data_IF_922017629423
#
_entry.id   IF_922017629423
#
_cell.length_a   1.000
_cell.length_b   1.000
_cell.length_c   1.000
_cell.angle_alpha   90.00
_cell.angle_beta   90.00
_cell.angle_gamma   90.00
#
_symmetry.space_group_name_H-M   'P 1'
#
loop_
_entity.id
_entity.type
_entity.pdbx_description
1 polymer ?
#
# COMPACT_ATOMS: atom_id res chain seq x y z
N UNK A 1 27.84 -7.68 22.41
CA UNK A 1 27.64 -8.48 21.25
C UNK A 1 26.55 -7.72 20.49
N UNK A 2 27.16 -6.61 19.70
CA UNK A 2 26.17 -5.68 19.00
C UNK A 2 25.20 -6.13 18.09
N UNK A 3 24.00 -6.40 18.34
CA UNK A 3 22.97 -6.90 17.17
C UNK A 3 22.65 -6.05 15.93
N UNK A 4 23.00 -6.11 15.01
CA UNK A 4 22.70 -5.34 13.56
C UNK A 4 21.70 -4.35 13.88
N UNK A 5 21.33 -3.30 13.70
CA UNK A 5 20.20 -2.67 13.59
C UNK A 5 19.01 -2.85 13.50
N UNK A 6 18.88 -3.48 12.69
CA UNK A 6 18.31 -4.72 12.39
C UNK A 6 17.13 -5.61 13.28
N UNK A 7 18.25 -5.93 13.73
CA UNK A 7 18.00 -7.41 14.76
C UNK A 7 17.47 -6.78 15.90
N UNK A 8 18.16 -5.48 16.67
CA UNK A 8 17.74 -4.38 17.88
C UNK A 8 16.24 -4.09 17.65
N UNK A 9 16.00 -3.58 16.34
CA UNK A 9 14.29 -3.10 16.36
C UNK A 9 13.47 -4.49 16.29
N UNK A 10 13.41 -5.92 16.07
CA UNK A 10 12.80 -7.12 16.28
C UNK A 10 13.22 -6.98 17.62
N UNK A 11 14.05 -7.21 18.27
CA UNK A 11 13.95 -7.51 19.82
C UNK A 11 13.41 -6.11 20.42
N UNK A 12 13.19 -5.15 20.27
CA UNK A 12 12.27 -3.79 20.82
C UNK A 12 11.10 -4.26 20.65
N UNK A 13 10.22 -5.35 19.63
CA UNK A 13 9.20 -5.40 18.87
C UNK A 13 8.89 -7.03 19.89
N UNK A 14 9.92 -7.92 20.43
CA UNK A 14 9.50 -8.62 20.62
C UNK A 14 9.44 -8.59 22.06
N UNK A 15 9.78 -7.55 23.10
CA UNK A 15 10.06 -6.81 24.19
C UNK A 15 8.75 -5.87 24.77
N UNK A 16 7.62 -5.47 23.48
CA UNK A 16 6.85 -5.06 24.16
C UNK A 16 5.68 -5.55 25.11
N UNK A 17 5.25 -4.99 25.97
CA UNK A 17 4.16 -5.84 26.59
C UNK A 17 2.84 -6.28 25.81
N UNK A 18 2.28 -7.04 26.49
CA UNK A 18 0.88 -7.91 25.95
C UNK A 18 0.10 -6.43 25.70
N UNK A 19 -0.35 -5.98 26.41
CA UNK A 19 -1.00 -4.73 26.20
C UNK A 19 -1.64 -3.92 24.69
N UNK A 20 0.18 -3.96 24.05
CA UNK A 20 -0.02 -3.36 23.18
C UNK A 20 -0.20 -4.51 21.61
N UNK A 21 -1.38 -4.75 21.61
CA UNK A 21 -1.76 -6.24 20.05
C UNK A 21 -1.19 -5.94 18.46
N UNK A 22 -0.57 -4.17 18.19
CA UNK A 22 0.21 -4.73 17.06
C UNK A 22 1.48 -2.93 17.11
N UNK A 23 2.14 -3.34 15.57
CA UNK A 23 3.11 -2.65 15.58
C UNK A 23 3.16 -1.32 14.51
N UNK A 24 2.99 -0.17 14.51
CA UNK A 24 3.62 0.13 13.39
C UNK A 24 4.54 1.12 13.49
N UNK A 25 5.37 1.05 12.28
CA UNK A 25 6.78 0.93 12.16
C UNK A 25 6.73 2.08 10.94
N UNK A 26 7.57 3.36 11.70
CA UNK A 26 7.67 4.77 10.93
C UNK A 26 8.96 5.40 10.92
N UNK A 27 9.38 5.93 10.22
CA UNK A 27 10.39 6.79 9.59
C UNK A 27 11.80 5.82 10.16
N UNK A 28 11.60 4.48 8.98
CA UNK A 28 12.37 3.49 10.10
C UNK A 28 12.60 3.10 8.23
N UNK A 29 13.86 2.88 8.01
CA UNK A 29 14.73 2.04 6.46
C UNK A 29 14.09 1.33 6.04
N UNK A 30 13.70 1.28 4.88
CA UNK A 30 12.47 0.38 4.25
C UNK A 30 13.14 -1.15 4.34
N UNK A 31 14.18 -1.01 4.16
CA UNK A 31 14.79 -2.78 4.63
C UNK A 31 14.42 -3.44 5.64
N UNK A 32 15.35 -2.57 6.87
CA UNK A 32 15.01 -2.60 8.05
C UNK A 32 13.58 -2.76 8.42
N UNK A 33 12.21 -2.06 8.33
CA UNK A 33 11.08 -2.02 8.42
C UNK A 33 10.97 -3.21 8.03
N UNK A 34 10.89 -3.62 6.52
CA UNK A 34 10.05 -5.11 5.94
C UNK A 34 10.86 -6.22 6.64
N UNK A 35 12.02 -6.61 6.88
CA UNK A 35 12.98 -7.46 7.83
C UNK A 35 12.28 -7.95 9.30
N UNK A 36 11.91 -6.31 10.01
CA UNK A 36 11.34 -6.77 11.22
C UNK A 36 9.75 -7.19 10.94
N UNK A 37 8.82 -6.97 9.54
CA UNK A 37 7.75 -7.31 9.37
C UNK A 37 7.70 -8.75 8.76
N UNK A 38 8.52 -9.22 8.26
CA UNK A 38 8.85 -10.38 8.16
C UNK A 38 9.22 -11.53 8.78
N UNK A 39 10.18 -11.10 9.75
CA UNK A 39 10.51 -11.99 10.73
C UNK A 39 9.40 -11.64 11.59
N UNK A 40 8.13 -10.66 12.11
CA UNK A 40 7.61 -11.09 12.90
C UNK A 40 5.79 -11.41 12.56
N UNK A 41 6.05 -11.78 11.21
CA UNK A 41 5.28 -12.59 10.42
C UNK A 41 5.54 -14.01 10.82
N UNK A 42 6.72 -14.68 10.42
CA UNK A 42 6.99 -15.76 10.50
C UNK A 42 7.06 -16.20 11.93
N UNK A 43 7.82 -15.52 13.08
CA UNK A 43 7.52 -16.06 14.50
C UNK A 43 6.12 -15.71 15.38
N UNK A 44 4.78 -15.47 13.70
CA UNK A 44 4.02 -15.20 14.90
C UNK A 44 3.61 -14.31 15.65
N UNK A 45 4.69 -13.46 15.92
CA UNK A 45 4.41 -12.02 16.62
C UNK A 45 3.31 -10.91 16.05
N UNK A 46 3.31 -10.11 17.20
CA UNK A 46 2.13 -9.22 16.57
C UNK A 46 2.48 -8.64 14.76
N UNK A 47 1.21 -8.53 14.68
CA UNK A 47 0.96 -7.53 13.37
C UNK A 47 2.00 -6.75 13.04
N UNK A 48 3.02 -5.92 12.27
CA UNK A 48 3.71 -4.79 12.12
C UNK A 48 3.08 -4.41 10.60
N UNK A 49 2.82 -3.21 10.59
CA UNK A 49 2.42 -2.36 9.51
C UNK A 49 3.58 -1.50 9.27
N UNK A 50 3.99 -1.29 8.02
CA UNK A 50 5.10 -0.53 7.91
C UNK A 50 4.53 0.43 7.05
N UNK A 51 5.69 1.93 6.72
CA UNK A 51 5.21 2.95 5.80
C UNK A 51 5.15 2.36 4.39
N UNK A 52 5.88 1.07 3.98
CA UNK A 52 5.99 0.81 2.81
C UNK A 52 4.86 0.21 2.18
N UNK A 53 4.30 -1.23 3.02
CA UNK A 53 2.42 -1.41 3.46
C UNK A 53 1.63 -0.12 3.36
N UNK A 54 1.86 0.53 4.18
CA UNK A 54 0.63 1.63 4.19
C UNK A 54 0.95 2.58 2.39
N UNK A 55 2.01 2.93 1.74
CA UNK A 55 1.89 3.33 0.60
C UNK A 55 1.99 2.70 -0.50
N UNK A 56 2.02 1.18 -0.61
CA UNK A 56 2.02 0.50 -1.07
C UNK A 56 0.47 0.06 -1.80
N UNK A 57 -0.40 0.24 -0.56
CA UNK A 57 -2.03 -0.06 -0.52
C UNK A 57 -2.32 1.11 -1.18
N UNK A 58 -1.98 2.20 -0.73
CA UNK A 58 -2.54 3.68 -1.44
C UNK A 58 -2.56 3.69 -2.74
N UNK A 59 -1.60 3.01 -3.03
CA UNK A 59 -0.88 3.36 -4.09
C UNK A 59 -1.90 2.46 -5.43
N UNK A 60 -1.88 1.27 -4.75
CA UNK A 60 -2.63 0.15 -5.30
C UNK A 60 -4.03 0.30 -5.00
N UNK A 61 -4.93 1.01 -4.84
CA UNK A 61 -6.05 1.46 -4.67
C UNK A 61 -6.30 2.46 -5.52
N UNK A 62 -5.31 3.14 -5.30
CA UNK A 62 -5.39 4.14 -6.31
C UNK A 62 -5.00 3.89 -7.81
N UNK A 63 -4.29 3.23 -8.70
CA UNK A 63 -4.40 2.72 -9.82
C UNK A 63 -5.52 1.95 -9.93
N UNK A 64 -5.92 1.09 -9.00
CA UNK A 64 -7.50 0.13 -8.87
C UNK A 64 -9.03 0.83 -9.42
N UNK A 65 -8.56 2.20 -8.10
CA UNK A 65 -9.97 3.42 -8.57
C UNK A 65 -9.79 3.77 -9.96
N UNK A 66 -8.67 4.32 -10.57
CA UNK A 66 -8.70 4.54 -11.82
C UNK A 66 -8.90 4.04 -13.11
N UNK A 67 -8.88 2.59 -12.81
CA UNK A 67 -8.81 1.65 -13.91
C UNK A 67 -10.42 1.35 -13.77
N UNK A 68 -11.05 1.28 -12.87
CA UNK A 68 -12.63 1.55 -12.51
C UNK A 68 -13.07 2.79 -13.29
N UNK A 69 -12.58 3.87 -12.80
CA UNK A 69 -13.20 5.38 -13.67
C UNK A 69 -13.16 5.27 -15.24
N UNK A 70 -11.93 4.63 -15.99
CA UNK A 70 -11.93 4.37 -17.21
C UNK A 70 -12.52 3.34 -17.73
N UNK A 71 -13.18 2.38 -16.83
CA UNK A 71 -14.25 1.56 -17.45
C UNK A 71 -13.01 0.06 -17.57
N UNK A 72 -11.91 0.03 -17.12
CA UNK A 72 -10.70 -1.20 -17.20
C UNK A 72 -11.04 -2.37 -15.94
N UNK A 73 -10.43 -3.40 -16.42
CA UNK A 73 -10.72 -4.40 -15.44
C UNK A 73 -8.72 -4.59 -15.08
N UNK A 74 -8.71 -4.84 -13.20
CA UNK A 74 -6.96 -5.03 -13.79
C UNK A 74 -6.81 -6.06 -14.08
N UNK A 75 -7.18 -7.35 -14.83
CA UNK A 75 -7.12 -8.78 -15.42
C UNK A 75 -6.43 -8.00 -16.37
N UNK A 76 -6.92 -6.87 -17.72
CA UNK A 76 -7.29 -6.71 -18.75
C UNK A 76 -6.44 -5.55 -18.65
N UNK A 77 -5.42 -4.87 -18.23
CA UNK A 77 -5.23 -3.74 -18.14
C UNK A 77 -2.93 -4.11 -17.70
N UNK A 78 -2.75 -2.98 -18.49
CA UNK A 78 -1.12 -3.08 -18.36
C UNK A 78 -0.91 -1.67 -17.79
N UNK A 79 0.18 -2.16 -16.48
CA UNK A 79 0.38 -1.05 -15.46
C UNK A 79 1.83 -0.98 -15.71
N UNK A 80 2.40 0.49 -15.35
CA UNK A 80 4.04 0.24 -15.55
C UNK A 80 4.11 0.65 -13.84
N UNK A 81 4.97 0.52 -13.06
CA UNK A 81 5.87 0.62 -11.69
C UNK A 81 7.55 1.40 -12.37
N UNK A 82 6.87 2.76 -11.82
CA UNK A 82 7.99 3.68 -12.07
C UNK A 82 8.59 3.83 -10.62
N UNK A 83 10.20 3.34 -10.77
CA UNK A 83 11.08 3.63 -9.80
C UNK A 83 10.34 2.40 -8.45
N UNK A 84 10.76 1.22 -9.04
CA UNK A 84 10.04 -0.17 -7.70
C UNK A 84 10.78 -0.02 -6.98
N UNK A 85 12.15 -0.22 -6.93
CA UNK A 85 13.65 -0.20 -6.63
C UNK A 85 13.10 0.49 -4.59
N UNK A 86 12.61 1.82 -4.88
CA UNK A 86 11.95 2.52 -3.87
C UNK A 86 11.10 1.89 -3.00
N UNK A 87 10.14 1.19 -3.38
CA UNK A 87 8.76 -0.08 -2.47
C UNK A 87 8.48 -0.78 -3.74
N UNK A 88 9.16 -2.38 -3.35
CA UNK A 88 8.97 -3.13 -4.13
C UNK A 88 7.71 -4.64 -4.06
N UNK A 89 7.17 -3.88 -2.76
CA UNK A 89 6.02 -4.61 -2.28
C UNK A 89 4.79 -3.94 -3.43
N UNK A 90 4.84 -2.84 -4.15
CA UNK A 90 3.75 -1.92 -4.88
C UNK A 90 3.25 -2.89 -6.59
N UNK A 91 4.76 -3.62 -6.72
CA UNK A 91 4.25 -4.49 -7.83
C UNK A 91 3.54 -6.01 -7.46
N UNK A 92 4.39 -6.37 -6.28
CA UNK A 92 3.75 -7.80 -5.72
C UNK A 92 1.93 -7.60 -5.54
N UNK A 93 1.87 -6.36 -4.82
CA UNK A 93 0.39 -5.86 -4.48
C UNK A 93 -0.71 -5.84 -5.52
N UNK A 94 -0.18 -5.07 -6.30
CA UNK A 94 -0.53 -5.24 -7.75
C UNK A 94 -1.28 -6.63 -8.63
N UNK A 95 0.08 -7.01 -8.57
CA UNK A 95 -0.14 -8.84 -9.19
C UNK A 95 -1.36 -9.39 -8.30
N UNK A 96 -1.27 -9.36 -7.15
CA UNK A 96 -2.25 -9.96 -6.00
C UNK A 96 -3.60 -9.37 -6.18
N UNK A 97 -3.56 -8.37 -6.53
CA UNK A 97 -5.00 -7.74 -6.93
C UNK A 97 -5.70 -7.63 -8.40
N UNK A 98 -4.53 -8.49 -9.21
CA UNK A 98 -5.23 -8.97 -10.29
C UNK A 98 -4.75 -8.33 -11.77
N UNK A 99 -3.59 -7.62 -11.47
CA UNK A 99 -2.81 -6.78 -12.85
C UNK A 99 -1.84 -7.81 -13.10
N UNK A 100 -1.60 -8.63 -14.03
CA UNK A 100 -0.77 -9.34 -14.72
C UNK A 100 -0.10 -9.05 -15.81
N UNK A 101 -0.20 -8.07 -16.10
CA UNK A 101 0.47 -7.11 -17.53
C UNK A 101 0.89 -5.69 -16.41
N UNK A 102 2.23 -6.24 -16.00
CA UNK A 102 3.06 -5.18 -15.38
C UNK A 102 4.41 -5.13 -15.85
N UNK A 103 4.82 -3.69 -16.15
CA UNK A 103 5.98 -3.39 -16.53
C UNK A 103 6.88 -2.73 -15.33
N UNK A 104 8.35 -2.67 -14.93
CA UNK A 104 9.04 -1.53 -14.30
C UNK A 104 9.55 -1.02 -14.66
N UNK A 105 10.01 0.34 -14.57
CA UNK A 105 11.06 1.28 -15.29
C UNK A 105 11.98 1.74 -14.12
N UNK A 106 13.01 2.30 -14.57
CA UNK A 106 13.88 2.36 -13.32
C UNK A 106 14.37 4.24 -13.84
N UNK A 107 14.87 4.96 -13.11
CA UNK A 107 15.46 6.04 -13.37
C UNK A 107 16.83 5.54 -14.44
N UNK A 108 17.69 4.62 -13.93
CA UNK A 108 18.58 4.13 -14.73
C UNK A 108 18.34 3.35 -16.15
N UNK A 109 16.95 3.05 -16.09
CA UNK A 109 16.57 2.89 -17.65
C UNK A 109 16.46 4.14 -18.79
N UNK A 110 16.19 5.34 -17.97
CA UNK A 110 16.09 6.79 -18.57
C UNK A 110 16.74 6.76 -19.88
N UNK A 111 18.29 6.59 -19.77
CA UNK A 111 18.80 7.19 -21.07
C UNK A 111 18.49 5.86 -21.81
N UNK A 112 18.11 5.33 -22.11
CA UNK A 112 17.35 4.23 -23.34
C UNK A 112 15.99 3.93 -23.32
N UNK A 113 15.62 4.12 -21.99
CA UNK A 113 13.86 4.00 -22.99
C UNK A 113 13.18 5.17 -21.96
N UNK A 114 12.90 6.67 -22.23
CA UNK A 114 12.43 8.04 -21.53
C UNK A 114 11.41 7.07 -21.47
N UNK A 115 10.94 7.58 -20.02
CA UNK A 115 9.29 7.36 -19.80
C UNK A 115 8.32 7.96 -19.95
N UNK A 116 8.15 8.87 -20.96
CA UNK A 116 7.39 9.37 -21.99
C UNK A 116 7.14 8.49 -22.66
N UNK A 117 8.18 7.92 -23.91
CA UNK A 117 7.96 6.74 -24.20
C UNK A 117 7.06 5.48 -24.00
N UNK A 118 7.03 4.77 -22.77
CA UNK A 118 6.68 3.87 -22.48
C UNK A 118 4.96 3.91 -21.96
N UNK A 119 4.76 5.28 -21.25
CA UNK A 119 3.92 5.83 -21.30
C UNK A 119 2.52 5.97 -21.96
N UNK A 120 2.83 6.00 -23.07
CA UNK A 120 1.65 5.63 -24.33
C UNK A 120 0.93 4.39 -24.27
N UNK A 121 1.81 3.01 -23.97
CA UNK A 121 1.07 2.22 -24.11
C UNK A 121 0.48 1.56 -22.77
N UNK A 122 0.63 2.13 -22.25
CA UNK A 122 0.08 2.08 -20.30
C UNK A 122 -0.98 2.48 -19.88
N UNK A 123 -2.36 1.32 -19.35
CA UNK A 123 -3.26 1.87 -18.59
C UNK A 123 -3.32 2.68 -17.89
N UNK A 124 -2.44 2.53 -17.17
CA UNK A 124 -1.81 3.38 -15.26
C UNK A 124 -0.54 3.12 -15.15
N UNK A 125 -0.15 3.89 -14.25
CA UNK A 125 1.01 4.39 -13.96
C UNK A 125 1.15 4.47 -12.58
N UNK A 126 1.98 3.51 -11.74
CA UNK A 126 2.42 4.07 -9.93
C UNK A 126 3.80 4.61 -10.21
N UNK A 127 3.43 6.01 -9.86
CA UNK A 127 4.58 6.97 -9.54
C UNK A 127 5.41 6.95 -8.39
N UNK A 128 6.58 6.16 -8.39
CA UNK A 128 6.96 6.15 -6.66
C UNK A 128 8.39 7.05 -7.09
N UNK A 129 8.39 7.60 -7.71
CA UNK A 129 9.67 8.61 -7.80
C UNK A 129 9.40 9.80 -6.74
N UNK A 130 10.44 10.55 -5.87
CA UNK A 130 10.45 11.42 -5.52
C UNK A 130 9.44 12.68 -5.91
N UNK A 131 8.46 13.35 -5.43
CA UNK A 131 7.93 14.45 -5.91
C UNK A 131 9.38 15.46 -6.44
N UNK A 132 9.12 15.94 -7.60
CA UNK A 132 10.54 16.74 -8.48
C UNK A 132 10.22 18.34 -8.22
N UNK A 133 10.94 19.16 -8.00
CA UNK A 133 11.25 20.63 -7.36
C UNK A 133 11.09 21.22 -8.75
N UNK A 134 10.08 20.61 -9.55
CA UNK A 134 9.40 21.64 -10.70
C UNK A 134 9.91 21.18 -12.81
N UNK A 135 10.04 19.86 -13.03
CA UNK A 135 10.53 19.60 -14.21
C UNK A 135 9.71 18.26 -14.52
N UNK A 136 9.16 17.61 -13.79
CA UNK A 136 8.72 16.19 -14.46
C UNK A 136 7.35 16.09 -14.17
N UNK A 137 6.32 17.43 -13.93
CA UNK A 137 5.20 17.31 -14.65
C UNK A 137 4.71 17.22 -15.52
N UNK A 138 4.97 15.73 -16.08
CA UNK A 138 4.80 15.09 -17.42
C UNK A 138 3.19 15.31 -17.76
N UNK A 139 3.20 16.57 -18.57
CA UNK A 139 1.81 17.07 -18.89
C UNK A 139 1.64 15.71 -19.85
N UNK A 140 0.78 14.73 -19.89
CA UNK A 140 0.56 13.21 -20.33
C UNK A 140 -0.43 13.83 -21.47
N UNK A 141 -0.22 13.55 -22.82
CA UNK A 141 -1.15 13.49 -24.01
C UNK A 141 -2.59 12.56 -23.85
N UNK A 142 -2.74 12.50 -22.56
CA UNK A 142 -3.49 11.39 -21.80
C UNK A 142 -4.09 12.56 -20.66
N UNK A 143 -5.42 12.73 -21.00
CA UNK A 143 -6.39 13.24 -19.58
C UNK A 143 -5.76 12.62 -18.59
N UNK A 144 -5.69 13.97 -17.81
CA UNK A 144 -5.00 14.31 -16.10
C UNK A 144 -5.54 12.44 -15.43
N UNK A 145 -4.60 11.46 -15.30
CA UNK A 145 -4.96 10.63 -14.20
C UNK A 145 -4.96 9.37 -14.92
N UNK A 146 -3.95 8.76 -16.12
CA UNK A 146 -2.47 7.86 -15.83
C UNK A 146 -2.06 7.48 -14.72
N UNK A 147 -1.33 8.58 -14.41
CA UNK A 147 -0.43 8.74 -13.22
C UNK A 147 -0.69 8.45 -12.22
N UNK A 148 -0.83 7.81 -11.32
CA UNK A 148 -1.05 7.76 -10.63
C UNK A 148 0.12 8.05 -9.29
N UNK A 149 -0.05 8.88 -8.36
CA UNK A 149 0.68 9.06 -6.84
C UNK A 149 0.09 9.40 -5.82
N UNK A 150 0.80 8.88 -4.87
CA UNK A 150 0.41 9.82 -3.00
C UNK A 150 0.72 10.58 -3.00
N UNK A 151 -0.48 11.73 -3.53
CA UNK A 151 -0.14 13.22 -3.40
C UNK A 151 -1.43 13.51 -2.51
N UNK A 152 -0.87 14.32 -1.49
CA UNK A 152 -1.71 15.21 -0.58
C UNK A 152 -2.51 14.52 0.54
N UNK A 153 -2.53 12.96 0.66
CA UNK A 153 -2.64 12.62 1.55
C UNK A 153 -2.06 11.52 2.80
N UNK A 154 -1.84 11.35 3.93
CA UNK A 154 -0.69 10.41 4.06
C UNK A 154 -1.22 9.35 3.99
N UNK A 155 -0.67 8.45 3.25
CA UNK A 155 -1.00 6.77 2.83
C UNK A 155 -1.30 6.03 4.51
N UNK A 156 -0.49 6.37 5.49
CA UNK A 156 -1.06 5.65 6.73
C UNK A 156 -1.87 5.89 7.21
N UNK A 157 -2.61 6.86 7.19
CA UNK A 157 -3.99 7.16 7.44
C UNK A 157 -4.66 6.57 6.74
N UNK A 158 -4.49 6.25 5.60
CA UNK A 158 -5.99 5.26 5.02
C UNK A 158 -5.99 3.88 5.66
N UNK A 159 -4.74 3.34 6.14
CA UNK A 159 -4.40 2.02 6.23
C UNK A 159 -4.51 1.52 7.19
N UNK A 160 -3.27 2.41 8.07
CA UNK A 160 -3.24 2.10 9.78
C UNK A 160 -4.56 1.95 10.85
N UNK A 161 -5.70 3.24 10.98
CA UNK A 161 -6.45 2.85 11.52
C UNK A 161 -7.04 1.48 11.35
N UNK A 162 -7.26 0.83 10.14
CA UNK A 162 -8.21 -0.35 9.93
C UNK A 162 -7.70 -1.42 10.15
N UNK A 163 -6.70 -1.15 9.61
CA UNK A 163 -5.86 -2.61 10.17
C UNK A 163 -5.07 -2.70 11.66
N UNK A 164 -4.75 -1.38 12.45
CA UNK A 164 -5.03 -1.76 13.79
C UNK A 164 -6.05 -2.07 14.42
N UNK A 165 -6.91 -1.17 14.27
CA UNK A 165 -8.84 -2.01 14.68
C UNK A 165 -8.77 -3.42 14.35
N UNK A 166 -8.10 -3.48 13.59
CA UNK A 166 -8.58 -5.35 13.40
C UNK A 166 -7.88 -6.23 14.51
N UNK A 167 -6.35 -5.72 14.10
CA UNK A 167 -5.60 -6.15 15.01
C UNK A 167 -5.56 -6.32 16.24
N UNK A 168 -5.91 -5.31 17.00
CA UNK A 168 -7.18 -5.07 18.55
C UNK A 168 -7.90 -5.65 18.79
N UNK A 169 -8.83 -6.28 17.74
CA UNK A 169 -9.82 -7.02 17.73
C UNK A 169 -9.22 -8.97 17.91
N UNK A 170 -7.61 -8.65 17.94
CA UNK A 170 -7.57 -10.08 17.44
C UNK A 170 -6.36 -10.32 18.74
N UNK A 171 -5.93 -11.92 18.96
CA UNK A 171 -4.95 -11.89 19.70
C UNK A 171 -3.41 -11.40 18.55
N UNK A 172 -2.55 -11.62 19.45
CA UNK A 172 -1.30 -11.93 18.89
C UNK A 172 -0.81 -12.87 17.43
N UNK A 173 -0.48 -12.57 16.87
CA UNK A 173 -0.43 -13.47 15.40
C UNK A 173 -1.49 -14.22 14.88
N UNK A 174 -2.84 -14.19 15.12
CA UNK A 174 -3.84 -14.07 14.47
C UNK A 174 -4.41 -13.47 13.26
N UNK A 175 -4.06 -12.15 13.33
CA UNK A 175 -4.12 -11.11 12.43
C UNK A 175 -3.06 -10.70 11.94
N UNK A 176 -1.79 -11.13 10.85
CA UNK A 176 -0.95 -10.97 10.99
C UNK A 176 -1.39 -9.73 9.66
N UNK A 177 0.09 -8.88 9.15
CA UNK A 177 -0.12 -8.02 8.30
C UNK A 177 0.68 -9.02 6.90
N UNK A 178 -0.55 -9.15 6.04
CA UNK A 178 -0.26 -9.86 4.56
C UNK A 178 -0.41 -9.61 3.38
N UNK A 179 0.25 -10.27 2.65
CA UNK A 179 -0.13 -9.40 1.15
C UNK A 179 -1.63 -9.87 0.64
N UNK A 180 -2.41 -10.31 1.32
CA UNK A 180 -3.82 -11.03 1.19
C UNK A 180 -4.57 -9.38 2.30
N UNK A 181 -4.41 -9.57 3.44
CA UNK A 181 -4.59 -8.19 4.26
C UNK A 181 -4.68 -6.62 3.25
N UNK A 182 -3.60 -6.43 2.92
CA UNK A 182 -3.09 -5.22 1.78
C UNK A 182 -3.88 -5.16 0.75
N UNK A 183 -4.46 -6.18 0.29
CA UNK A 183 -5.13 -6.78 -0.98
C UNK A 183 -6.38 -5.93 -0.66
N UNK A 184 -7.00 -6.77 0.48
CA UNK A 184 -8.28 -5.92 1.08
C UNK A 184 -8.75 -4.39 1.14
N UNK A 185 -7.49 -4.28 1.71
CA UNK A 185 -7.43 -2.90 1.99
C UNK A 185 -7.51 -1.75 1.28
N UNK A 186 -6.73 -2.68 -0.35
CA UNK A 186 -6.61 -1.37 -1.41
C UNK A 186 -7.93 -1.62 -1.73
N UNK A 187 -8.50 -3.07 -2.08
CA UNK A 187 -9.56 -2.96 -2.85
C UNK A 187 -10.76 -2.26 -1.77
N UNK A 188 -10.55 -2.24 -0.34
CA UNK A 188 -11.66 -1.29 0.16
C UNK A 188 -11.67 -0.10 -0.28
N UNK A 189 -10.20 0.81 -0.07
CA UNK A 189 -10.40 2.06 -0.07
C UNK A 189 -10.32 2.46 -1.37
N UNK A 190 -10.51 1.71 -2.86
CA UNK A 190 -10.29 2.08 -4.10
C UNK A 190 -11.90 2.17 -3.86
N UNK A 191 -12.75 1.84 -3.51
CA UNK A 191 -14.30 1.16 -3.57
C UNK A 191 -15.07 2.60 -3.15
N UNK A 192 -14.12 3.46 -1.96
CA UNK A 192 -14.83 4.30 -1.43
C UNK A 192 -14.94 5.75 -1.73
N UNK A 193 -15.88 6.26 -2.04
CA UNK A 193 -16.09 7.71 -2.46
C UNK A 193 -14.75 8.70 -2.50
N UNK A 194 -14.87 9.13 -3.65
CA UNK A 194 -13.86 9.97 -3.70
C UNK A 194 -13.85 11.11 -2.70
N UNK A 195 -12.74 11.40 -2.35
CA UNK A 195 -12.88 12.53 -0.78
C UNK A 195 -13.06 14.06 -2.13
N UNK A 196 -13.96 14.53 -2.51
CA UNK A 196 -13.82 15.66 -3.85
C UNK A 196 -14.01 16.60 -2.62
N UNK A 197 -13.45 17.74 -2.53
CA UNK A 197 -13.64 18.78 -2.39
C UNK A 197 -13.52 19.61 -0.91
N UNK A 198 -12.96 20.20 -0.33
CA UNK A 198 -13.01 21.05 1.09
C UNK A 198 -14.77 21.46 0.74
N UNK A 199 -14.66 20.96 2.49
CA UNK A 199 -16.64 20.73 2.76
C UNK A 199 -17.41 19.44 2.55
N UNK A 200 -16.67 18.38 3.02
CA UNK A 200 -16.78 17.49 3.80
C UNK A 200 -16.11 16.43 4.44
N UNK A 201 -15.15 16.64 5.13
CA UNK A 201 -14.72 15.36 5.90
C UNK A 201 -15.23 14.10 5.92
N UNK A 202 -15.70 13.10 5.40
CA UNK A 202 -15.81 11.84 5.43
C UNK A 202 -14.80 11.88 6.22
N UNK A 203 -15.30 11.21 7.51
CA UNK A 203 -14.26 11.39 9.00
C UNK A 203 -13.26 10.23 8.58
N UNK A 204 -11.84 10.44 9.08
CA UNK A 204 -11.15 9.22 8.73
C UNK A 204 -11.78 8.07 8.79
N UNK A 205 -12.62 8.11 10.11
CA UNK A 205 -13.56 6.86 10.23
C UNK A 205 -14.73 5.77 9.10
N UNK A 206 -15.00 6.83 7.92
CA UNK A 206 -15.19 5.74 7.50
C UNK A 206 -14.33 5.07 6.33
N UNK A 207 -13.11 5.58 5.85
CA UNK A 207 -12.27 4.22 5.49
C UNK A 207 -11.81 3.60 6.65
N UNK A 208 -11.33 3.97 7.67
CA UNK A 208 -10.92 3.11 8.69
C UNK A 208 -11.56 1.84 9.12
N UNK A 209 -13.31 2.03 9.39
CA UNK A 209 -14.00 1.46 9.10
C UNK A 209 -13.89 0.65 7.77
N UNK A 210 -14.06 0.85 6.31
CA UNK A 210 -13.89 -0.13 5.43
C UNK A 210 -12.87 -1.20 5.67
N UNK A 211 -11.59 -0.61 5.94
CA UNK A 211 -10.60 -1.37 5.72
C UNK A 211 -10.59 -2.43 7.06
N UNK A 212 -10.94 -1.92 8.32
CA UNK A 212 -11.33 -2.86 9.38
C UNK A 212 -11.91 -3.87 8.96
N UNK A 213 -12.91 -3.76 8.15
CA UNK A 213 -14.44 -4.76 7.96
C UNK A 213 -13.94 -5.48 6.94
N UNK A 214 -13.38 -5.15 6.21
CA UNK A 214 -12.68 -5.88 5.05
C UNK A 214 -11.34 -7.11 5.32
N UNK A 215 -10.59 -6.54 6.10
CA UNK A 215 -9.77 -7.52 6.99
C UNK A 215 -9.76 -8.40 8.14
N UNK A 216 -11.09 -8.19 8.62
CA UNK A 216 -12.25 -8.92 9.43
C UNK A 216 -12.48 -9.64 9.04
N UNK A 217 -13.28 -9.41 8.07
CA UNK A 217 -13.71 -11.43 7.24
C UNK A 217 -12.74 -11.70 6.64
N UNK A 218 -11.69 -11.09 6.42
CA UNK A 218 -10.71 -12.23 5.68
C UNK A 218 -10.32 -13.12 7.72
N UNK A 219 -10.40 -12.75 8.47
CA UNK A 219 -9.83 -13.73 9.54
C UNK A 219 -10.61 -14.36 10.08
N UNK A 220 -12.10 -13.74 10.39
CA UNK A 220 -13.43 -14.67 10.55
C UNK A 220 -14.56 -14.53 9.81
N UNK A 221 -14.66 -15.51 9.33
CA UNK A 221 -16.15 -15.67 8.10
C UNK A 221 -17.51 -15.84 8.53
N UNK A 222 -17.37 -15.54 10.02
CA UNK A 222 -19.00 -15.36 10.73
C UNK A 222 -19.16 -13.94 10.53
N UNK A 223 -18.18 -12.66 10.08
CA UNK A 223 -19.04 -11.63 9.89
C UNK A 223 -19.27 -11.68 8.05
N UNK A 224 -19.71 -13.02 7.36
CA UNK A 224 -20.60 -12.92 6.39
C UNK A 224 -21.84 -12.94 6.51
N UNK A 225 -22.27 -12.74 7.95
CA UNK A 225 -23.77 -13.13 8.03
C UNK A 225 -24.79 -12.01 8.47
N UNK A 226 -23.92 -10.46 8.76
CA UNK A 226 -24.68 -9.73 9.57
C UNK A 226 -24.87 -8.54 8.47
#
# INVERSE_FOLDING_TARGET
MILSAGQDLLQQVRRLPDRYSAVCVVRTDPARARGVAEASYEDALRPVLTEQDAEATALCAAVLRHLRRVGRQPTDSRVLVADSARNPSVASLLMVCGVFDLAVWSQADAARFPLRSVLSEMDAVADLRPPGNGQDDLSLDRPEGSMVRTTGLDARMLVAPGVLRTASAFGPGEAPVSLDMLRLCAQAISEAPPVHSAMAALPADDIADRVAYATKRMIDPRFLRS
#
